data_IF_831910016958
#
_entry.id   IF_831910016958
#
_cell.length_a   1.000
_cell.length_b   1.000
_cell.length_c   1.000
_cell.angle_alpha   90.00
_cell.angle_beta   90.00
_cell.angle_gamma   90.00
#
_symmetry.space_group_name_H-M   'P 1'
#
loop_
_entity.id
_entity.type
_entity.pdbx_description
1 polymer ?
#
# COMPACT_ATOMS: atom_id res chain seq x y z
N UNK A 1 4.83 -25.84 9.84
CA UNK A 1 4.39 -27.07 10.53
C UNK A 1 3.73 -26.27 11.55
N UNK A 2 3.81 -25.80 12.67
CA UNK A 2 3.22 -24.90 13.97
C UNK A 2 1.60 -24.59 13.50
N UNK A 3 1.39 -23.69 12.85
CA UNK A 3 0.23 -23.70 11.92
C UNK A 3 -1.12 -24.65 12.05
N UNK A 4 -0.50 -25.36 10.61
CA UNK A 4 -1.32 -26.71 10.87
C UNK A 4 -1.30 -27.39 11.79
N UNK A 5 -0.55 -27.66 12.68
CA UNK A 5 -1.09 -28.56 14.07
C UNK A 5 -1.77 -27.89 15.11
N UNK A 6 -1.63 -26.43 14.97
CA UNK A 6 -2.22 -25.67 15.99
C UNK A 6 -4.03 -25.70 15.65
N UNK A 7 -4.00 -25.34 14.36
CA UNK A 7 -5.55 -25.35 13.71
C UNK A 7 -6.28 -27.31 14.05
N UNK A 8 -5.01 -28.05 13.57
CA UNK A 8 -5.97 -29.30 14.04
C UNK A 8 -6.03 -29.75 15.58
N UNK A 9 -5.43 -29.13 16.29
CA UNK A 9 -5.08 -29.21 17.86
C UNK A 9 -6.61 -28.88 18.26
N UNK A 10 -7.17 -26.56 17.71
CA UNK A 10 -8.16 -26.58 17.99
C UNK A 10 -8.95 -26.91 17.79
N UNK A 11 -9.77 -27.45 16.13
CA UNK A 11 -10.54 -28.29 16.03
C UNK A 11 -10.51 -29.92 16.76
N UNK A 12 -9.84 -30.54 16.97
CA UNK A 12 -10.00 -31.58 18.00
C UNK A 12 -10.60 -31.42 19.08
N UNK A 13 -9.89 -30.13 20.05
CA UNK A 13 -10.83 -29.44 21.52
C UNK A 13 -11.91 -28.89 21.42
N UNK A 14 -11.97 -28.09 20.40
CA UNK A 14 -13.12 -27.15 20.33
C UNK A 14 -14.40 -27.49 19.32
N UNK A 15 -13.98 -27.95 18.42
CA UNK A 15 -15.11 -28.06 17.05
C UNK A 15 -15.44 -29.68 17.16
N UNK A 16 -14.81 -30.40 16.69
CA UNK A 16 -14.70 -32.27 16.93
C UNK A 16 -15.62 -32.91 18.27
N UNK A 17 -15.10 -31.90 19.57
CA UNK A 17 -15.67 -32.59 20.35
C UNK A 17 -17.17 -32.59 20.80
N UNK A 18 -17.70 -33.77 20.90
CA UNK A 18 -19.30 -34.05 21.15
C UNK A 18 -19.66 -33.23 22.29
N UNK A 19 -19.04 -33.00 22.88
CA UNK A 19 -19.62 -31.42 23.62
C UNK A 19 -19.29 -30.10 23.67
N UNK A 20 -18.69 -29.80 22.25
CA UNK A 20 -18.94 -28.57 21.82
C UNK A 20 -19.79 -28.26 21.50
N UNK A 21 -20.19 -26.83 21.20
CA UNK A 21 -21.29 -25.73 21.71
C UNK A 21 -21.64 -25.77 19.83
N UNK A 22 -21.05 -26.29 19.10
CA UNK A 22 -21.20 -26.62 17.18
C UNK A 22 -22.60 -27.99 17.77
N UNK A 23 -22.36 -28.68 18.25
CA UNK A 23 -23.25 -29.88 18.33
C UNK A 23 -24.42 -29.16 19.37
N UNK A 24 -24.68 -28.15 19.24
CA UNK A 24 -26.13 -27.32 20.39
C UNK A 24 -26.88 -27.19 19.37
N UNK A 25 -28.32 -26.73 20.04
CA UNK A 25 -29.20 -26.11 18.51
C UNK A 25 -29.13 -24.25 18.50
N UNK A 26 -27.87 -24.30 19.03
CA UNK A 26 -27.61 -22.64 18.88
C UNK A 26 -26.62 -22.50 17.62
N UNK A 27 -27.10 -22.52 16.75
CA UNK A 27 -26.58 -22.00 15.44
C UNK A 27 -26.20 -20.76 14.80
N UNK A 28 -25.26 -20.17 15.78
CA UNK A 28 -25.43 -18.48 15.13
C UNK A 28 -23.93 -18.04 14.94
N UNK A 29 -23.95 -16.89 14.35
CA UNK A 29 -22.79 -16.43 14.04
C UNK A 29 -21.66 -16.10 14.59
N UNK A 30 -21.87 -15.64 16.20
CA UNK A 30 -21.24 -15.21 17.07
C UNK A 30 -20.38 -16.62 17.36
N UNK A 31 -21.01 -17.94 17.56
CA UNK A 31 -20.31 -19.03 18.05
C UNK A 31 -19.58 -19.23 16.93
N UNK A 32 -19.66 -19.70 15.06
CA UNK A 32 -18.95 -19.64 14.21
C UNK A 32 -17.93 -18.36 13.78
N UNK A 33 -17.92 -17.48 14.68
CA UNK A 33 -16.65 -16.46 14.54
C UNK A 33 -15.88 -16.75 15.30
N UNK A 34 -16.34 -16.75 17.06
CA UNK A 34 -15.57 -16.65 18.03
C UNK A 34 -14.85 -18.36 18.20
N UNK A 35 -15.52 -18.85 17.90
CA UNK A 35 -14.63 -20.41 17.92
C UNK A 35 -13.92 -21.63 16.79
N UNK A 36 -14.43 -20.97 15.70
CA UNK A 36 -13.65 -21.51 14.31
C UNK A 36 -13.00 -20.14 13.53
N UNK A 37 -13.72 -19.32 13.23
CA UNK A 37 -13.19 -18.37 12.31
C UNK A 37 -12.42 -17.70 12.34
N UNK A 38 -12.48 -16.82 13.70
CA UNK A 38 -10.87 -16.14 14.10
C UNK A 38 -10.16 -16.66 15.11
N UNK A 39 -10.54 -17.41 15.74
CA UNK A 39 -8.94 -18.67 15.75
C UNK A 39 -8.16 -19.07 14.79
N UNK A 40 -8.88 -19.43 13.87
CA UNK A 40 -7.98 -20.27 12.39
C UNK A 40 -7.36 -18.61 12.04
N UNK A 41 -7.69 -17.49 11.96
CA UNK A 41 -7.66 -16.77 11.17
C UNK A 41 -5.91 -15.97 12.28
N UNK A 42 -6.31 -15.90 13.51
CA UNK A 42 -5.23 -15.89 14.19
C UNK A 42 -4.10 -16.79 14.13
N UNK A 43 -4.02 -18.50 14.05
CA UNK A 43 -3.30 -18.96 13.85
C UNK A 43 -2.30 -19.04 12.87
N UNK A 44 -3.50 -18.28 11.49
CA UNK A 44 -2.74 -18.45 10.19
C UNK A 44 -1.79 -16.76 10.14
N UNK A 45 -2.29 -16.12 10.95
CA UNK A 45 -0.95 -14.64 10.84
C UNK A 45 -0.21 -15.26 12.08
N UNK A 46 -0.31 -15.57 13.17
CA UNK A 46 0.60 -16.20 13.78
C UNK A 46 1.66 -16.60 13.21
N UNK A 47 1.47 -17.52 12.28
CA UNK A 47 2.45 -17.85 11.38
C UNK A 47 3.41 -16.73 10.31
N UNK A 48 2.56 -15.25 10.22
CA UNK A 48 3.42 -14.47 9.50
C UNK A 48 3.93 -13.97 10.24
N UNK A 49 5.19 -13.26 9.92
CA UNK A 49 5.71 -12.25 10.77
C UNK A 49 5.08 -10.85 11.04
N UNK A 50 4.40 -10.22 9.71
CA UNK A 50 3.99 -8.70 10.06
C UNK A 50 2.85 -9.00 8.99
N UNK A 51 1.75 -9.76 9.48
CA UNK A 51 0.66 -9.30 9.39
C UNK A 51 -0.69 -9.26 10.80
N UNK A 52 -0.87 -8.45 11.06
CA UNK A 52 -2.38 -8.21 12.47
C UNK A 52 -3.54 -8.23 11.81
N UNK A 53 -4.24 -9.58 12.85
CA UNK A 53 -5.75 -9.94 12.46
C UNK A 53 -6.10 -9.45 13.56
N UNK A 54 -6.73 -8.50 12.98
CA UNK A 54 -7.64 -8.11 13.95
C UNK A 54 -9.75 -8.40 14.22
N UNK A 55 -9.95 -9.20 15.25
CA UNK A 55 -11.40 -9.71 14.79
C UNK A 55 -12.45 -8.80 15.92
N UNK A 56 -13.68 -9.25 15.10
CA UNK A 56 -14.82 -9.03 15.97
C UNK A 56 -15.23 -7.31 14.97
N UNK A 57 -16.29 -7.07 15.41
CA UNK A 57 -16.98 -6.08 14.67
C UNK A 57 -16.63 -4.40 14.60
N UNK A 58 -15.77 -4.52 13.45
CA UNK A 58 -15.32 -3.33 13.27
C UNK A 58 -15.27 -2.23 12.53
N UNK A 59 -14.94 -1.09 12.32
CA UNK A 59 -15.08 -0.07 11.23
C UNK A 59 -13.49 0.60 10.52
N UNK A 60 -13.88 -0.11 9.06
CA UNK A 60 -12.51 0.04 7.83
C UNK A 60 -12.13 1.62 8.00
N UNK A 61 -10.97 1.75 8.30
CA UNK A 61 -10.27 3.10 8.19
C UNK A 61 -10.04 3.41 6.45
N UNK A 62 -10.01 2.48 5.79
CA UNK A 62 -9.32 2.15 4.55
C UNK A 62 -11.30 3.56 3.78
N UNK A 63 -12.19 2.90 4.36
CA UNK A 63 -13.25 2.85 3.64
C UNK A 63 -13.89 4.04 4.24
N UNK A 64 -14.02 4.64 5.50
CA UNK A 64 -14.04 5.78 5.80
C UNK A 64 -12.97 6.99 5.13
N UNK A 65 -11.42 6.61 4.83
CA UNK A 65 -10.68 7.56 4.51
C UNK A 65 -10.96 7.88 2.80
N UNK A 66 -11.85 7.11 1.98
CA UNK A 66 -12.52 6.53 0.89
C UNK A 66 -13.48 7.69 0.55
N UNK A 67 -14.32 7.55 1.89
CA UNK A 67 -15.71 8.19 1.64
C UNK A 67 -15.69 9.80 2.27
N UNK A 68 -14.33 10.21 2.58
CA UNK A 68 -13.71 11.34 3.05
C UNK A 68 -13.64 12.13 1.47
N UNK A 69 -12.76 11.52 0.90
CA UNK A 69 -12.62 12.13 -0.62
C UNK A 69 -13.66 12.15 -1.43
N UNK A 70 -14.12 11.14 -1.55
CA UNK A 70 -15.72 11.08 -2.44
C UNK A 70 -16.90 11.77 -1.99
N UNK A 71 -16.96 12.60 -0.92
CA UNK A 71 -17.71 13.29 -0.21
C UNK A 71 -17.23 14.85 -0.38
N UNK A 72 -16.04 15.34 -0.55
CA UNK A 72 -15.10 16.22 -0.69
C UNK A 72 -15.61 16.79 0.95
N UNK A 73 -15.64 16.22 2.13
CA UNK A 73 -15.62 16.42 3.43
C UNK A 73 -14.91 17.31 3.90
N UNK A 74 -14.81 18.46 4.61
CA UNK A 74 -13.97 19.49 5.53
C UNK A 74 -13.71 18.87 6.90
N UNK A 75 -12.49 19.15 7.15
CA UNK A 75 -12.11 19.10 8.63
C UNK A 75 -12.84 19.17 9.63
N UNK A 76 -13.78 19.92 9.61
CA UNK A 76 -14.85 20.52 10.47
C UNK A 76 -16.08 19.30 10.53
N UNK A 77 -16.53 18.42 9.15
CA UNK A 77 -17.21 17.97 8.98
C UNK A 77 -17.31 16.44 9.99
N UNK A 78 -18.38 16.24 10.35
CA UNK A 78 -18.22 14.88 11.07
C UNK A 78 -17.57 14.16 10.49
N UNK A 79 -16.72 12.70 10.70
CA UNK A 79 -15.59 12.19 9.58
C UNK A 79 -17.06 11.07 9.43
N UNK A 80 -17.23 10.56 8.23
CA UNK A 80 -17.82 9.02 8.23
C UNK A 80 -17.54 8.17 8.93
N UNK A 81 -18.33 7.49 9.38
CA UNK A 81 -17.61 5.84 10.20
C UNK A 81 -17.41 4.79 8.26
N UNK A 82 -16.38 4.30 8.74
CA UNK A 82 -16.39 3.42 7.98
C UNK A 82 -17.29 2.17 7.66
N UNK A 83 -16.90 0.84 6.62
CA UNK A 83 -17.83 0.18 6.40
C UNK A 83 -17.72 -0.66 7.55
N UNK A 84 -18.13 -1.02 8.56
CA UNK A 84 -18.48 -1.98 9.46
C UNK A 84 -18.24 -3.30 9.13
N UNK A 85 -17.19 -4.24 9.61
CA UNK A 85 -17.01 -5.51 9.17
C UNK A 85 -16.57 -6.58 10.38
N UNK A 86 -16.47 -7.87 10.38
CA UNK A 86 -16.56 -8.67 11.13
C UNK A 86 -15.05 -9.07 11.48
N UNK A 87 -13.99 -8.17 10.84
CA UNK A 87 -12.45 -8.26 11.10
C UNK A 87 -11.76 -8.02 10.05
N UNK A 88 -10.31 -7.58 10.13
CA UNK A 88 -9.21 -7.21 9.09
C UNK A 88 -7.86 -7.74 9.52
N UNK A 89 -7.07 -7.64 8.09
CA UNK A 89 -5.84 -7.82 8.53
C UNK A 89 -5.06 -6.61 8.37
N UNK A 90 -4.05 -6.50 8.88
CA UNK A 90 -3.68 -4.85 8.95
C UNK A 90 -2.26 -5.08 8.71
N UNK A 91 -1.07 -4.54 8.13
CA UNK A 91 -0.08 -4.17 8.40
C UNK A 91 0.53 -3.55 9.05
N UNK A 92 1.82 -4.21 9.89
CA UNK A 92 2.03 -3.51 11.29
C UNK A 92 3.12 -2.50 11.63
N UNK A 93 2.60 -1.55 10.75
CA UNK A 93 2.89 -0.13 10.40
C UNK A 93 2.59 1.21 11.53
N UNK A 94 2.80 2.02 11.57
CA UNK A 94 2.43 3.13 12.38
C UNK A 94 1.07 3.65 11.72
N UNK A 95 0.86 3.61 10.71
CA UNK A 95 -0.39 3.44 10.18
C UNK A 95 -1.55 2.66 10.24
N UNK A 96 -1.37 1.37 10.37
CA UNK A 96 -2.32 -0.01 10.06
C UNK A 96 -3.09 0.38 9.03
N UNK A 97 -2.00 -0.05 8.05
CA UNK A 97 -2.77 -0.24 6.59
C UNK A 97 -3.13 -1.46 6.59
N UNK A 98 -4.93 -1.33 6.25
CA UNK A 98 -5.68 -2.08 5.81
C UNK A 98 -5.53 -2.77 4.72
N UNK A 99 -5.02 -4.52 4.80
CA UNK A 99 -4.67 -5.06 3.40
C UNK A 99 -5.64 -6.21 3.01
N UNK A 100 -6.94 -6.36 3.88
CA UNK A 100 -8.01 -7.47 3.83
C UNK A 100 -9.03 -6.99 4.56
N UNK A 101 -10.02 -8.03 4.78
CA UNK A 101 -11.15 -7.61 5.52
C UNK A 101 -11.96 -9.39 5.32
N UNK A 102 -12.51 -9.35 6.66
CA UNK A 102 -13.78 -10.63 6.87
C UNK A 102 -15.20 -10.06 7.16
N UNK A 103 -15.70 -10.97 6.40
CA UNK A 103 -17.27 -10.79 6.68
C UNK A 103 -17.78 -12.25 7.37
N UNK A 104 -18.99 -12.47 7.92
CA UNK A 104 -19.63 -13.56 8.41
C UNK A 104 -20.99 -13.29 7.93
N UNK A 105 -21.10 -14.12 7.07
CA UNK A 105 -22.79 -13.80 6.55
C UNK A 105 -23.62 -15.33 6.83
N UNK A 106 -23.90 -15.23 8.23
CA UNK A 106 -24.72 -16.14 8.76
C UNK A 106 -24.31 -16.95 10.44
N UNK A 107 -25.35 -17.63 10.50
CA UNK A 107 -24.55 -18.73 11.68
C UNK A 107 -24.25 -19.59 11.18
N UNK A 108 -23.46 -20.62 11.66
CA UNK A 108 -23.14 -22.10 10.95
C UNK A 108 -24.81 -23.05 10.43
N UNK A 109 -24.64 -23.53 9.52
CA UNK A 109 -26.12 -24.48 9.03
C UNK A 109 -27.38 -23.25 8.45
N UNK A 110 -26.81 -22.23 8.70
CA UNK A 110 -28.05 -21.12 8.42
C UNK A 110 -27.84 -20.80 6.61
N UNK A 111 -28.97 -20.63 5.95
CA UNK A 111 -29.11 -20.49 4.22
C UNK A 111 -29.34 -18.60 4.43
N UNK A 112 -28.83 -17.84 4.95
CA UNK A 112 -29.04 -16.21 4.50
C UNK A 112 -28.54 -15.95 3.34
N UNK A 113 -29.22 -16.48 1.84
CA UNK A 113 -28.70 -16.18 0.95
C UNK A 113 -28.66 -14.54 0.47
N UNK A 114 -29.60 -14.03 0.90
CA UNK A 114 -30.15 -12.13 1.09
C UNK A 114 -28.33 -11.68 1.70
N UNK A 115 -28.47 -11.80 3.03
CA UNK A 115 -26.96 -11.65 3.62
C UNK A 115 -26.28 -12.39 2.90
N UNK A 116 -25.55 -12.99 2.84
CA UNK A 116 -24.43 -12.85 1.73
C UNK A 116 -24.52 -12.63 0.86
N UNK A 117 -25.82 -12.65 0.01
CA UNK A 117 -25.41 -11.55 -1.18
C UNK A 117 -24.72 -10.32 -1.12
N UNK A 118 -25.87 -9.47 -0.09
CA UNK A 118 -25.40 -8.04 0.31
C UNK A 118 -23.53 -8.26 0.81
N UNK A 119 -23.45 -9.17 1.93
CA UNK A 119 -22.19 -8.69 1.83
C UNK A 119 -21.02 -9.14 1.04
N UNK A 120 -21.30 -9.85 -0.04
CA UNK A 120 -20.22 -10.66 -0.97
C UNK A 120 -20.06 -9.25 -1.56
N UNK A 121 -21.11 -8.35 -1.99
CA UNK A 121 -21.35 -7.34 -2.52
C UNK A 121 -20.35 -5.97 -2.01
N UNK A 122 -20.71 -5.86 -0.83
CA UNK A 122 -19.71 -4.98 0.18
C UNK A 122 -18.72 -5.43 0.54
N UNK A 123 -18.04 -6.77 0.03
CA UNK A 123 -16.84 -7.43 -0.21
C UNK A 123 -15.67 -6.68 -1.16
N UNK A 124 -16.38 -6.58 -2.17
CA UNK A 124 -15.88 -5.91 -3.51
C UNK A 124 -15.68 -4.20 -3.13
N UNK A 125 -16.97 -3.67 -2.50
CA UNK A 125 -16.34 -2.09 -2.09
C UNK A 125 -15.80 -1.99 -1.14
N UNK A 126 -15.15 -3.26 0.01
CA UNK A 126 -14.32 -2.61 0.74
C UNK A 126 -12.71 -3.02 0.38
N UNK A 127 -12.81 -4.07 -0.78
CA UNK A 127 -11.45 -4.23 -0.89
C UNK A 127 -10.83 -3.01 -2.29
N UNK A 128 -12.18 -2.47 -2.68
CA UNK A 128 -11.85 -1.19 -3.86
C UNK A 128 -11.52 -0.14 -2.85
N UNK A 129 -12.17 0.19 -1.75
CA UNK A 129 -11.86 1.23 -0.61
C UNK A 129 -10.23 1.11 -0.31
N UNK A 130 -9.61 -0.60 0.03
CA UNK A 130 -8.85 -0.84 1.34
C UNK A 130 -7.45 -0.62 -0.31
N UNK A 131 -7.50 -0.76 -1.76
CA UNK A 131 -6.60 -0.54 -2.73
C UNK A 131 -6.52 1.02 -3.39
N UNK A 132 -7.87 1.34 -2.90
CA UNK A 132 -7.58 3.29 -3.03
C UNK A 132 -6.93 4.21 -1.88
N UNK A 133 -7.00 3.43 -0.56
CA UNK A 133 -6.26 3.76 0.42
C UNK A 133 -4.72 3.56 0.20
N UNK A 134 -4.51 2.80 -0.04
CA UNK A 134 -3.00 2.57 -0.33
C UNK A 134 -2.58 3.17 -1.78
N UNK A 135 -2.93 3.40 -2.32
CA UNK A 135 -3.06 4.79 -3.87
C UNK A 135 -2.78 5.71 -3.00
N UNK A 136 -3.87 6.37 -2.20
CA UNK A 136 -3.82 7.50 -1.79
C UNK A 136 -2.83 7.90 -0.80
N UNK A 137 -2.55 6.93 0.23
CA UNK A 137 -1.18 7.45 0.78
C UNK A 137 0.39 6.94 0.66
N UNK A 138 0.37 6.39 -0.38
CA UNK A 138 1.63 6.63 -1.56
C UNK A 138 1.20 6.44 -2.67
N UNK A 139 0.49 7.84 -3.34
CA UNK A 139 0.29 8.50 -4.47
C UNK A 139 1.22 8.64 -5.50
N UNK A 140 2.83 8.65 -5.16
CA UNK A 140 3.97 8.77 -5.92
C UNK A 140 4.81 7.37 -6.18
N UNK A 141 4.04 6.52 -5.94
CA UNK A 141 4.61 4.77 -5.90
C UNK A 141 4.57 4.77 -7.38
N UNK A 142 5.48 3.54 -8.26
CA UNK A 142 5.25 3.10 -9.40
C UNK A 142 4.04 2.37 -9.38
N UNK A 143 3.71 2.69 -10.52
CA UNK A 143 2.34 2.19 -11.23
C UNK A 143 2.75 0.06 -11.22
N UNK A 144 3.55 -0.24 -11.79
CA UNK A 144 4.40 -1.23 -12.20
C UNK A 144 4.25 -2.42 -11.16
N UNK A 145 4.58 -1.27 -10.15
CA UNK A 145 4.85 -2.64 -8.63
C UNK A 145 3.42 -1.81 -8.50
N UNK A 146 2.51 -1.39 -8.32
CA UNK A 146 1.05 -0.86 -7.72
C UNK A 146 -0.25 -1.91 -8.21
N UNK A 147 0.23 -2.29 -9.50
CA UNK A 147 -0.39 -3.69 -10.20
C UNK A 147 -0.37 -4.63 -9.83
N UNK A 148 0.75 -5.36 -9.22
CA UNK A 148 1.42 -6.76 -8.45
C UNK A 148 0.39 -6.84 -7.25
N UNK A 149 0.04 -5.19 -6.35
CA UNK A 149 -0.60 -5.77 -5.16
C UNK A 149 -1.84 -6.23 -5.35
N UNK A 150 -2.14 -6.73 -3.97
CA UNK A 150 -3.38 -7.64 -3.75
C UNK A 150 -3.89 -7.25 -2.62
N UNK A 151 -5.25 -6.92 -2.74
CA UNK A 151 -6.13 -6.96 -1.13
C UNK A 151 -6.90 -8.00 -1.16
N UNK A 152 -7.42 -8.68 -0.09
CA UNK A 152 -8.43 -9.96 0.53
C UNK A 152 -9.64 -9.58 0.96
N UNK A 153 -10.03 -10.94 0.43
CA UNK A 153 -11.67 -10.41 1.37
C UNK A 153 -12.03 -11.74 1.75
N UNK A 154 -12.17 -12.28 2.86
CA UNK A 154 -12.17 -13.59 3.32
C UNK A 154 -13.69 -13.71 4.11
N UNK A 155 -14.62 -14.04 2.92
CA UNK A 155 -16.13 -14.35 3.07
C UNK A 155 -16.57 -15.56 3.55
N UNK A 156 -17.43 -15.65 4.81
CA UNK A 156 -18.09 -17.00 5.29
C UNK A 156 -19.48 -16.81 4.97
N UNK A 157 -19.80 -17.68 4.72
CA UNK A 157 -21.30 -18.02 5.00
C UNK A 157 -21.58 -19.52 5.28
N UNK A 158 -22.19 -19.59 6.53
CA UNK A 158 -22.47 -20.58 6.98
C UNK A 158 -21.24 -21.58 7.48
N UNK A 159 -20.89 -22.39 7.04
CA UNK A 159 -19.91 -23.56 6.82
C UNK A 159 -18.51 -23.07 5.95
N UNK A 160 -18.96 -22.36 4.40
CA UNK A 160 -18.73 -22.22 3.28
C UNK A 160 -17.92 -21.02 3.51
N UNK A 161 -16.47 -21.27 3.16
CA UNK A 161 -15.36 -19.80 3.17
C UNK A 161 -15.45 -19.94 1.73
N UNK A 162 -15.12 -18.73 1.40
CA UNK A 162 -14.62 -18.29 -0.42
C UNK A 162 -13.52 -17.05 0.33
N UNK A 163 -12.14 -17.18 -0.21
CA UNK A 163 -11.09 -16.73 -0.21
C UNK A 163 -10.93 -15.63 -1.49
N UNK A 164 -11.12 -14.31 -2.12
CA UNK A 164 -11.15 -13.17 -2.80
C UNK A 164 -10.13 -12.67 -2.54
N UNK A 165 -9.38 -12.11 -3.90
CA UNK A 165 -8.21 -11.45 -3.92
C UNK A 165 -9.01 -10.39 -5.07
N UNK A 166 -8.69 -8.72 -4.33
CA UNK A 166 -8.62 -7.94 -5.56
C UNK A 166 -7.02 -6.87 -5.97
N UNK A 167 -6.93 -7.47 -7.00
CA UNK A 167 -5.75 -6.35 -7.97
C UNK A 167 -6.28 -5.19 -8.91
N UNK A 168 -5.29 -4.38 -9.53
CA UNK A 168 -5.61 -3.29 -10.79
C UNK A 168 -4.63 -3.30 -11.44
N UNK A 169 -5.09 -4.07 -12.49
CA UNK A 169 -3.98 -4.99 -13.65
C UNK A 169 -3.82 -3.62 -14.48
N UNK A 170 -5.03 -2.56 -14.55
CA UNK A 170 -4.80 -1.50 -15.39
C UNK A 170 -5.15 -0.40 -14.35
N UNK A 171 -4.98 0.58 -14.92
CA UNK A 171 -5.32 2.09 -14.47
C UNK A 171 -6.88 2.23 -14.02
N UNK A 172 -7.67 2.27 -12.91
CA UNK A 172 -8.86 2.33 -12.63
C UNK A 172 -10.04 1.07 -13.16
N UNK A 173 -9.33 -0.06 -13.26
CA UNK A 173 -9.62 -1.73 -13.57
C UNK A 173 -9.54 -2.28 -12.17
N UNK A 174 -10.29 -2.54 -11.59
CA UNK A 174 -10.23 -3.55 -10.64
C UNK A 174 -10.89 -5.05 -11.10
N UNK A 175 -10.00 -5.63 -11.06
CA UNK A 175 -10.13 -7.41 -10.83
C UNK A 175 -9.85 -8.07 -9.63
N UNK A 176 -11.73 -8.84 -9.42
CA UNK A 176 -11.69 -9.62 -8.03
C UNK A 176 -11.50 -10.71 -8.74
N UNK A 177 -11.10 -11.71 -7.98
CA UNK A 177 -10.59 -13.44 -8.27
C UNK A 177 -11.14 -14.28 -7.30
N UNK A 178 -11.35 -14.76 -7.64
CA UNK A 178 -11.43 -16.00 -6.15
C UNK A 178 -10.13 -16.80 -6.00
N UNK A 179 -9.66 -16.59 -4.86
CA UNK A 179 -7.99 -17.07 -4.66
C UNK A 179 -8.85 -19.26 -4.14
N UNK A 180 -9.97 -19.45 -3.82
CA UNK A 180 -9.85 -20.62 -3.51
C UNK A 180 -11.35 -20.77 -2.15
N UNK A 181 -11.94 -21.96 -2.34
CA UNK A 181 -13.34 -22.47 -2.12
C UNK A 181 -12.93 -23.60 -0.62
N UNK A 182 -13.50 -23.60 0.38
CA UNK A 182 -13.35 -24.69 0.99
C UNK A 182 -14.62 -24.66 2.27
N UNK A 183 -15.00 -25.96 2.91
CA UNK A 183 -16.05 -25.79 4.58
C UNK A 183 -15.14 -26.02 5.01
N UNK A 184 -15.47 -26.05 6.58
CA UNK A 184 -15.07 -25.89 7.03
C UNK A 184 -16.01 -27.34 8.01
N UNK A 185 -15.30 -28.65 8.47
CA UNK A 185 -16.10 -29.65 8.90
C UNK A 185 -16.40 -29.28 10.54
N UNK A 186 -17.66 -29.62 11.34
CA UNK A 186 -18.05 -29.37 12.18
C UNK A 186 -17.99 -30.84 12.91
N UNK A 187 -18.03 -32.13 12.46
CA UNK A 187 -17.99 -33.25 12.31
C UNK A 187 -16.93 -34.08 12.39
N UNK A 188 -16.47 -35.06 12.62
CA UNK A 188 -15.10 -36.15 12.77
C UNK A 188 -15.07 -36.48 11.26
N UNK A 189 -16.19 -36.91 11.05
CA UNK A 189 -16.17 -37.68 9.88
C UNK A 189 -15.86 -36.96 8.63
N UNK A 190 -15.96 -35.95 8.74
CA UNK A 190 -15.67 -34.63 7.78
C UNK A 190 -14.19 -34.32 7.37
N UNK A 191 -13.51 -34.39 8.29
CA UNK A 191 -12.40 -34.14 9.07
C UNK A 191 -11.23 -33.80 7.63
N UNK A 192 -11.77 -34.87 6.15
CA UNK A 192 -11.15 -34.91 5.27
C UNK A 192 -10.91 -32.93 4.49
N UNK A 193 -12.24 -32.55 4.61
CA UNK A 193 -12.57 -31.18 4.39
C UNK A 193 -11.64 -30.27 5.20
N UNK A 194 -11.35 -30.34 6.59
CA UNK A 194 -10.15 -29.58 7.36
C UNK A 194 -8.41 -29.66 6.11
N UNK A 195 -8.52 -30.71 6.31
CA UNK A 195 -7.27 -31.02 4.99
C UNK A 195 -7.34 -30.03 3.84
N UNK A 196 -8.06 -29.55 3.18
CA UNK A 196 -8.27 -29.40 2.28
C UNK A 196 -7.93 -27.36 2.52
N UNK A 197 -9.14 -26.93 3.22
CA UNK A 197 -9.53 -25.73 4.31
C UNK A 197 -7.79 -25.53 4.14
N UNK A 198 -7.02 -26.63 5.59
CA UNK A 198 -5.20 -26.27 5.76
C UNK A 198 -4.85 -25.59 3.99
N UNK A 199 -5.19 -26.11 3.21
CA UNK A 199 -3.95 -26.19 1.86
C UNK A 199 -4.75 -24.64 1.59
N UNK A 200 -5.72 -24.43 1.32
CA UNK A 200 -6.30 -23.14 0.90
C UNK A 200 -6.09 -22.18 1.35
N UNK A 201 -5.78 -21.87 2.79
CA UNK A 201 -5.76 -20.89 3.79
C UNK A 201 -4.09 -21.08 4.22
N UNK A 202 -2.88 -22.19 3.50
CA UNK A 202 -1.72 -21.98 3.61
C UNK A 202 -1.28 -21.42 2.02
N UNK A 203 -2.20 -21.07 1.07
CA UNK A 203 -2.02 -20.05 0.28
C UNK A 203 -2.66 -18.94 0.11
N UNK A 204 -3.50 -19.09 1.02
CA UNK A 204 -3.89 -17.37 1.68
C UNK A 204 -2.71 -16.79 2.59
N UNK A 205 -2.33 -17.17 3.11
CA UNK A 205 -1.04 -16.65 3.83
C UNK A 205 -0.09 -16.66 2.84
N UNK A 206 0.65 -17.37 1.64
CA UNK A 206 1.55 -17.05 1.18
C UNK A 206 1.04 -16.02 0.40
N UNK A 207 0.14 -15.30 0.05
CA UNK A 207 -0.85 -14.41 -0.66
C UNK A 207 -0.86 -12.89 -0.12
N UNK A 208 -1.17 -13.48 1.82
CA UNK A 208 -0.76 -12.43 2.74
C UNK A 208 0.63 -11.51 2.25
N UNK A 209 1.85 -12.37 2.68
CA UNK A 209 3.12 -12.54 2.69
C UNK A 209 3.67 -11.61 1.56
N UNK A 210 3.35 -11.95 0.23
CA UNK A 210 3.18 -11.63 -0.91
C UNK A 210 2.64 -10.26 -0.75
N UNK A 211 1.65 -10.00 -0.64
CA UNK A 211 1.05 -8.52 -0.10
C UNK A 211 1.74 -7.60 0.32
N UNK A 212 2.37 -7.88 1.53
CA UNK A 212 3.34 -7.45 2.33
C UNK A 212 4.78 -6.79 1.24
N UNK A 213 5.28 -7.85 0.85
CA UNK A 213 6.53 -7.37 -0.14
C UNK A 213 6.35 -6.69 -0.84
N UNK A 214 5.32 -6.37 -1.85
CA UNK A 214 5.00 -6.22 -2.78
C UNK A 214 4.45 -4.67 -2.03
N UNK A 215 3.93 -4.43 -1.04
CA UNK A 215 3.42 -3.12 -0.65
C UNK A 215 4.85 -2.08 0.19
N UNK A 216 5.65 -2.85 0.75
CA UNK A 216 6.97 -2.56 1.10
C UNK A 216 7.79 -2.24 0.05
N UNK A 217 8.20 -2.74 -1.41
CA UNK A 217 8.32 -2.46 -2.41
C UNK A 217 7.98 -1.27 -3.28
N UNK A 218 6.30 -0.83 -3.03
CA UNK A 218 5.71 0.04 -3.51
C UNK A 218 5.87 1.48 -2.68
N UNK A 219 5.85 1.14 -1.11
CA UNK A 219 6.31 2.42 -0.39
C UNK A 219 7.61 2.84 -0.57
N UNK A 220 8.83 2.16 -0.93
CA UNK A 220 9.75 2.44 -1.42
C UNK A 220 10.38 3.42 -2.24
N UNK A 221 9.42 2.73 -3.54
CA UNK A 221 9.33 3.46 -4.54
C UNK A 221 8.61 5.30 -4.25
N UNK A 222 7.51 5.44 -3.52
CA UNK A 222 6.91 6.55 -3.33
C UNK A 222 7.98 7.31 -2.46
N UNK A 223 8.49 7.02 -1.60
CA UNK A 223 10.08 7.87 -0.83
C UNK A 223 10.62 8.15 -1.88
N UNK A 224 11.10 7.46 -2.97
CA UNK A 224 12.54 7.80 -3.79
C UNK A 224 11.54 8.59 -4.61
N UNK A 225 10.51 8.61 -5.62
CA UNK A 225 9.89 9.68 -6.50
C UNK A 225 9.50 10.98 -5.88
N UNK A 226 9.16 10.55 -4.42
CA UNK A 226 8.83 12.12 -3.93
C UNK A 226 10.33 12.75 -3.87
N UNK A 227 11.02 12.13 -3.21
CA UNK A 227 12.64 12.77 -3.03
C UNK A 227 12.58 13.58 -4.42
N UNK A 228 12.77 12.69 -5.31
CA UNK A 228 13.05 13.33 -6.90
C UNK A 228 12.39 14.63 -7.63
N UNK A 229 11.21 14.35 -6.96
CA UNK A 229 10.20 15.82 -7.21
C UNK A 229 10.37 16.94 -6.69
N UNK A 230 11.10 16.40 -4.83
CA UNK A 230 11.31 17.42 -4.15
C UNK A 230 12.23 18.08 -4.93
N UNK A 231 13.85 17.46 -5.45
CA UNK A 231 14.63 18.23 -6.09
C UNK A 231 14.56 18.74 -7.16
N UNK A 232 13.72 17.76 -8.24
CA UNK A 232 13.20 18.73 -9.05
C UNK A 232 12.66 20.31 -9.26
N UNK A 233 11.84 20.27 -7.79
CA UNK A 233 10.98 21.38 -7.50
C UNK A 233 12.01 22.37 -7.32
N UNK A 234 13.04 22.13 -6.21
CA UNK A 234 14.33 22.72 -5.79
C UNK A 234 14.93 23.47 -6.98
N UNK A 235 14.93 22.60 -7.98
CA UNK A 235 16.00 22.74 -8.93
C UNK A 235 15.31 23.74 -10.25
N UNK A 236 14.15 23.89 -9.71
CA UNK A 236 12.85 24.45 -10.75
C UNK A 236 13.38 26.36 -10.16
N UNK A 237 12.74 25.81 -8.78
CA UNK A 237 13.06 26.99 -7.85
C UNK A 237 14.18 27.89 -8.53
N UNK A 238 15.16 27.73 -8.21
CA UNK A 238 16.70 27.95 -8.40
C UNK A 238 17.39 28.23 -9.67
N UNK A 239 16.91 27.57 -10.65
CA UNK A 239 16.95 28.13 -12.14
C UNK A 239 15.94 29.35 -12.87
N UNK A 240 14.54 29.50 -11.48
CA UNK A 240 13.70 30.72 -12.49
C UNK A 240 12.81 30.25 -13.37
N UNK A 241 11.87 30.44 -13.68
CA UNK A 241 10.71 30.71 -14.95
C UNK A 241 12.49 30.41 -16.05
N UNK A 242 12.00 29.29 -17.13
CA UNK A 242 13.02 29.44 -18.35
C UNK A 242 12.33 30.86 -19.17
N UNK A 243 13.54 31.64 -18.74
CA UNK A 243 13.12 33.33 -19.81
C UNK A 243 12.42 33.01 -21.01
N UNK A 244 11.61 34.17 -21.34
CA UNK A 244 10.71 33.77 -22.47
C UNK A 244 11.84 33.61 -23.43
N UNK A 245 12.25 32.47 -24.52
CA UNK A 245 12.33 32.77 -25.64
C UNK A 245 12.11 33.46 -25.94
N UNK A 246 13.15 34.54 -27.03
CA UNK A 246 13.13 35.49 -27.82
C UNK A 246 12.07 35.51 -28.92
N UNK A 247 11.02 36.33 -28.90
CA UNK A 247 9.78 35.99 -29.65
C UNK A 247 10.71 36.38 -31.17
N UNK A 248 10.94 35.12 -32.21
CA UNK A 248 11.37 35.84 -33.55
C UNK A 248 10.81 36.96 -34.28
N UNK A 249 11.59 37.32 -33.99
CA UNK A 249 10.64 39.15 -35.16
C UNK A 249 10.38 38.50 -36.32
N UNK A 250 8.84 39.15 -36.21
CA UNK A 250 7.30 38.90 -37.50
C UNK A 250 7.66 39.78 -37.89
N UNK A 251 7.79 39.75 -39.44
CA UNK A 251 7.80 40.55 -40.45
C UNK A 251 9.37 41.05 -41.35
N UNK A 252 8.91 41.77 -42.16
CA UNK A 252 10.26 42.25 -43.36
C UNK A 252 11.62 42.84 -42.87
N UNK A 253 12.08 42.49 -41.29
CA UNK A 253 13.15 42.96 -40.96
C UNK A 253 13.53 41.96 -39.94
N UNK A 254 13.28 40.61 -40.06
CA UNK A 254 13.82 39.36 -39.72
C UNK A 254 14.74 39.02 -40.00
N UNK A 255 15.71 39.72 -40.81
CA UNK A 255 16.79 39.46 -42.51
C UNK A 255 18.02 40.31 -41.81
N UNK A 256 17.73 40.70 -40.48
CA UNK A 256 19.44 41.72 -39.78
C UNK A 256 19.66 40.94 -39.17
N UNK A 257 20.52 40.77 -38.99
CA UNK A 257 21.52 39.53 -38.21
C UNK A 257 22.67 41.01 -37.83
N UNK A 258 22.29 41.48 -36.74
CA UNK A 258 22.99 42.88 -36.14
C UNK A 258 24.23 41.82 -35.38
N UNK A 259 25.59 41.76 -35.76
CA UNK A 259 26.29 41.28 -34.58
C UNK A 259 26.68 42.21 -33.24
N UNK A 260 26.49 41.07 -31.93
CA UNK A 260 26.74 41.44 -30.79
C UNK A 260 28.01 42.68 -30.89
N UNK A 261 27.30 43.98 -30.22
CA UNK A 261 28.43 45.06 -29.99
C UNK A 261 29.09 44.10 -28.30
N UNK A 262 30.00 43.78 -28.44
CA UNK A 262 30.54 43.51 -27.04
C UNK A 262 30.72 44.93 -26.89
N UNK A 263 29.90 45.17 -25.45
CA UNK A 263 30.22 46.40 -24.67
C UNK A 263 31.36 45.85 -23.87
N UNK A 264 32.81 45.67 -24.35
CA UNK A 264 33.83 46.28 -23.19
C UNK A 264 33.99 47.34 -22.48
N UNK A 265 33.40 47.51 -21.47
CA UNK A 265 33.67 48.13 -20.33
C UNK A 265 35.03 49.01 -20.53
N UNK A 266 35.19 49.89 -20.95
CA UNK A 266 36.35 50.56 -20.49
C UNK A 266 36.11 52.19 -20.00
N UNK A 267 35.86 51.38 -18.71
CA UNK A 267 36.28 53.11 -17.78
C UNK A 267 37.35 53.18 -17.84
N UNK A 268 38.30 54.23 -18.36
CA UNK A 268 39.25 54.98 -17.81
C UNK A 268 39.37 56.29 -18.76
N UNK A 269 39.32 57.48 -17.97
CA UNK A 269 39.50 58.57 -18.18
C UNK A 269 41.09 58.52 -17.55
N UNK A 270 41.95 58.82 -18.60
CA UNK A 270 43.39 59.24 -18.81
C UNK A 270 43.45 60.68 -18.24
N UNK A 271 43.68 61.31 -17.41
CA UNK A 271 44.13 62.54 -16.98
C UNK A 271 45.28 62.10 -15.90
N UNK A 272 46.42 62.81 -16.27
CA UNK A 272 48.19 62.78 -15.38
C UNK A 272 48.66 61.53 -15.43
N UNK A 273 49.80 61.76 -16.25
CA UNK A 273 50.87 60.67 -16.51
C UNK A 273 52.09 60.74 -15.19
N UNK A 274 51.77 59.64 -15.19
CA UNK A 274 53.95 59.33 -14.17
C UNK A 274 54.04 58.15 -14.97
N UNK A 275 54.96 57.47 -15.41
CA UNK A 275 55.85 56.76 -15.69
C UNK A 275 56.52 56.91 -14.85
N UNK A 276 58.10 55.54 -14.78
CA UNK A 276 58.00 54.52 -14.44
C UNK A 276 58.88 54.15 -13.41
N UNK A 277 59.28 53.17 -12.84
CA UNK A 277 59.78 52.08 -14.03
C UNK A 277 59.58 49.94 -13.29
N UNK A 278 59.91 50.04 -14.46
CA UNK A 278 60.13 47.96 -14.24
C UNK A 278 61.47 47.49 -13.77
N UNK A 279 61.59 46.73 -13.65
CA UNK A 279 62.21 45.37 -13.88
C UNK A 279 62.02 43.97 -13.30
N UNK A 280 61.75 42.94 -14.03
CA UNK A 280 62.14 41.74 -14.87
C UNK A 280 62.13 40.75 -13.85
N UNK A 281 62.50 39.29 -14.07
CA UNK A 281 62.37 38.33 -13.39
C UNK A 281 63.19 37.21 -12.75
N UNK A 282 63.30 36.73 -12.02
CA UNK A 282 64.06 35.32 -11.84
C UNK A 282 63.11 34.93 -10.86
N UNK A 283 62.74 33.48 -10.37
CA UNK A 283 63.57 32.11 -10.53
C UNK A 283 64.12 30.79 -9.33
N UNK A 284 63.53 29.97 -9.53
CA UNK A 284 63.94 28.89 -8.82
C UNK A 284 63.18 28.85 -7.14
N UNK A 285 63.28 27.69 -6.38
CA UNK A 285 63.44 26.57 -6.18
C UNK A 285 63.14 25.44 -5.59
N UNK A 286 62.57 24.32 -5.49
CA UNK A 286 62.18 23.33 -4.58
C UNK A 286 61.24 23.10 -3.50
N UNK A 287 60.34 21.79 -4.65
CA UNK A 287 59.88 20.41 -3.72
C UNK A 287 60.98 20.20 -2.25
N UNK A 288 60.97 19.25 -1.55
CA UNK A 288 59.30 18.07 -1.62
C UNK A 288 59.03 17.97 0.07
N UNK A 289 57.60 16.63 -0.11
CA UNK A 289 57.61 15.50 1.33
C UNK A 289 57.37 16.51 2.55
N UNK A 290 55.63 15.41 3.23
CA UNK A 290 56.05 14.40 3.77
C UNK A 290 54.52 14.23 4.47
N UNK A 291 53.38 13.18 4.17
CA UNK A 291 53.34 12.19 4.51
C UNK A 291 53.23 11.97 5.92
N UNK A 292 52.60 11.24 6.44
CA UNK A 292 52.10 10.21 7.11
C UNK A 292 51.17 10.98 8.35
N UNK A 293 50.52 10.66 9.27
CA UNK A 293 49.15 9.47 9.58
C UNK A 293 48.22 9.26 10.62
N UNK A 294 47.14 8.74 10.75
CA UNK A 294 46.77 7.91 11.95
C UNK A 294 44.95 7.55 11.43
#
# INVERSE_FOLDING_TARGET
>A
MIFVTDVLLWFAKNVFNTTSTFHSINKNEALLGSLMIHPVLQYLVNATKHVIYVPGEIYLKASANQRLLRRNLKPDDDKPLGMKVDGSFQFPDERGLEIGMVELSGGYLTNDLPRYLKDHVKGYWGCRDLLNDVITNFNHGDYKILRRLRVWFFHVHGLEVQIWGMDLPVSKVYRMFLMGTFQFPISWENHHELVHALRVLQNFRRGLDDTLKVLEEFKRSHRRNTLLRFQSIALKNYIGDAKSSPQKPTGKKSRIINPVEHHMHHDHDDSDYDDPPSPSPSGHSRYPHQLNSD
#
